data_IF_348535584644
#
_entry.id   IF_348535584644
#
_cell.length_a   1.000
_cell.length_b   1.000
_cell.length_c   1.000
_cell.angle_alpha   90.00
_cell.angle_beta   90.00
_cell.angle_gamma   90.00
#
_symmetry.space_group_name_H-M   'P 1'
#
loop_
_entity.id
_entity.type
_entity.pdbx_description
1 polymer ?
#
# COMPACT_ATOMS: atom_id res chain seq x y z
N UNK A 1 -44.83 20.97 7.72
CA UNK A 1 -45.88 19.53 7.71
C UNK A 1 -46.80 20.37 6.31
N UNK A 2 -46.96 19.46 5.57
CA UNK A 2 -47.09 17.58 5.63
C UNK A 2 -45.94 17.17 4.94
N UNK A 3 -45.45 15.65 4.95
CA UNK A 3 -45.95 14.73 5.07
C UNK A 3 -46.59 13.64 3.70
N UNK A 4 -46.50 12.50 4.04
CA UNK A 4 -46.44 11.33 3.37
C UNK A 4 -45.58 11.34 2.09
N UNK A 5 -45.16 9.78 1.61
CA UNK A 5 -45.25 8.61 1.96
C UNK A 5 -43.86 8.12 1.38
N UNK A 6 -43.72 6.77 2.30
CA UNK A 6 -43.21 5.71 1.58
C UNK A 6 -43.79 4.43 1.43
N UNK A 7 -43.57 4.15 0.12
CA UNK A 7 -44.42 2.59 -0.25
C UNK A 7 -43.12 1.59 -0.37
N UNK A 8 -42.89 0.61 0.54
CA UNK A 8 -42.26 -0.45 0.95
C UNK A 8 -42.67 -1.55 -0.18
N UNK A 9 -42.06 -2.35 -0.67
CA UNK A 9 -42.30 -3.67 -1.70
C UNK A 9 -41.58 -4.64 -0.87
N UNK A 10 -41.81 -5.36 0.11
CA UNK A 10 -41.22 -6.85 0.49
C UNK A 10 -41.97 -8.03 -0.62
N UNK A 11 -40.59 -8.32 -0.90
CA UNK A 11 -40.60 -10.22 -0.94
C UNK A 11 -39.46 -10.84 -0.59
N UNK A 12 -40.31 -11.75 0.58
CA UNK A 12 -39.48 -12.90 1.06
C UNK A 12 -39.78 -13.94 0.72
N UNK A 13 -38.71 -14.94 0.23
CA UNK A 13 -38.75 -17.05 0.68
C UNK A 13 -37.34 -16.91 0.23
N UNK A 14 -36.53 -17.08 1.43
CA UNK A 14 -36.28 -18.46 2.44
C UNK A 14 -36.37 -19.47 1.11
N UNK A 15 -35.78 -21.07 1.95
CA UNK A 15 -34.44 -21.87 2.32
C UNK A 15 -34.24 -22.85 1.81
N UNK A 16 -32.57 -23.24 2.04
CA UNK A 16 -32.90 -24.59 2.68
C UNK A 16 -31.12 -24.54 2.28
N UNK A 17 -30.32 -24.86 3.12
CA UNK A 17 -29.67 -25.77 4.04
C UNK A 17 -29.16 -26.71 3.58
N UNK A 18 -28.14 -27.12 4.44
CA UNK A 18 -27.58 -28.38 4.23
C UNK A 18 -26.01 -28.40 3.02
N UNK A 19 -24.94 -29.19 3.50
CA UNK A 19 -24.59 -29.67 4.73
C UNK A 19 -22.90 -29.32 4.60
N UNK A 20 -22.20 -29.93 5.58
CA UNK A 20 -21.05 -30.64 5.86
C UNK A 20 -19.66 -29.65 7.09
N UNK A 21 -19.98 -30.40 8.25
CA UNK A 21 -18.49 -30.30 8.92
C UNK A 21 -17.22 -31.60 8.24
N UNK A 22 -16.23 -31.02 9.33
CA UNK A 22 -15.02 -31.69 8.84
C UNK A 22 -14.21 -30.85 7.80
N UNK A 23 -12.83 -31.25 8.06
CA UNK A 23 -12.02 -31.41 8.92
C UNK A 23 -10.51 -31.64 8.85
N UNK A 24 -9.64 -30.83 9.36
CA UNK A 24 -8.17 -31.30 9.21
C UNK A 24 -7.56 -31.16 8.20
N UNK A 25 -6.19 -30.93 7.53
CA UNK A 25 -5.36 -31.33 7.53
C UNK A 25 -4.97 -32.53 6.25
N UNK A 26 -4.15 -32.39 5.35
CA UNK A 26 -2.85 -33.02 5.72
C UNK A 26 -1.71 -32.59 4.47
N UNK A 27 -0.53 -32.07 4.84
CA UNK A 27 1.01 -31.56 4.15
C UNK A 27 0.57 -32.94 3.03
N UNK A 28 0.32 -32.94 1.66
CA UNK A 28 0.59 -34.28 1.09
C UNK A 28 2.06 -33.91 0.09
N UNK A 29 3.37 -34.13 1.13
CA UNK A 29 4.41 -34.55 0.35
C UNK A 29 5.22 -35.73 0.39
N UNK A 30 5.20 -36.12 -0.94
CA UNK A 30 5.49 -37.77 -1.13
C UNK A 30 6.93 -37.88 -0.79
N UNK A 31 6.85 -38.30 0.81
CA UNK A 31 8.01 -39.40 1.52
C UNK A 31 8.37 -40.68 0.94
N UNK A 32 9.48 -40.46 -0.50
CA UNK A 32 9.65 -41.53 -0.87
C UNK A 32 11.15 -42.30 -0.03
N UNK A 33 10.12 -43.15 0.56
CA UNK A 33 11.08 -44.23 1.93
C UNK A 33 12.41 -45.23 0.64
N UNK A 34 13.40 -45.04 0.51
CA UNK A 34 14.54 -45.49 -0.42
C UNK A 34 14.99 -46.75 0.68
N UNK A 35 15.39 -47.88 0.99
CA UNK A 35 15.41 -49.15 1.06
C UNK A 35 16.49 -48.95 1.07
N UNK A 36 17.61 -48.83 2.62
CA UNK A 36 18.92 -49.12 2.76
C UNK A 36 19.09 -50.42 2.42
N UNK A 37 19.97 -51.16 1.88
CA UNK A 37 20.61 -52.04 1.72
C UNK A 37 21.64 -52.20 2.22
N UNK A 38 21.73 -52.95 3.53
CA UNK A 38 23.38 -53.93 3.89
C UNK A 38 24.04 -54.40 3.60
N UNK A 39 24.61 -54.18 2.95
CA UNK A 39 25.60 -54.98 2.24
C UNK A 39 26.44 -54.49 0.54
N UNK A 40 27.45 -53.54 0.72
CA UNK A 40 28.50 -53.97 0.06
C UNK A 40 29.73 -52.78 0.61
N UNK A 41 29.95 -53.75 1.33
CA UNK A 41 31.49 -52.12 2.01
C UNK A 41 33.04 -53.26 1.57
N UNK A 42 33.01 -52.87 0.18
CA UNK A 42 34.38 -53.68 -0.25
C UNK A 42 34.95 -52.53 -1.15
N UNK A 43 36.53 -52.46 -0.54
CA UNK A 43 37.41 -51.50 -1.25
C UNK A 43 37.76 -50.30 -1.74
N UNK A 44 38.47 -49.59 -1.31
CA UNK A 44 39.82 -49.74 -0.81
C UNK A 44 40.51 -49.22 -2.65
N UNK A 45 41.21 -47.45 -2.10
CA UNK A 45 42.15 -47.34 -3.22
C UNK A 45 41.93 -47.08 -4.64
N UNK A 46 41.41 -45.71 -5.09
CA UNK A 46 42.04 -44.79 -6.34
C UNK A 46 42.43 -43.31 -6.12
N UNK A 47 43.57 -43.03 -7.15
CA UNK A 47 44.00 -42.08 -6.75
C UNK A 47 43.29 -41.02 -7.38
N UNK A 48 43.42 -39.95 -6.81
CA UNK A 48 43.12 -38.64 -7.21
C UNK A 48 42.63 -38.28 -8.59
N UNK A 49 41.72 -37.76 -9.18
CA UNK A 49 41.25 -36.98 -10.65
C UNK A 49 40.70 -35.93 -10.07
N UNK A 50 41.17 -34.94 -10.79
CA UNK A 50 40.60 -33.48 -10.52
C UNK A 50 39.45 -33.69 -11.41
N UNK A 51 38.57 -33.67 -11.23
CA UNK A 51 37.19 -33.85 -12.16
C UNK A 51 36.75 -32.16 -11.88
N UNK A 52 36.63 -31.15 -12.53
CA UNK A 52 36.29 -29.78 -13.19
C UNK A 52 34.79 -30.06 -12.77
N UNK A 53 34.50 -29.59 -11.74
CA UNK A 53 32.76 -29.34 -11.66
C UNK A 53 32.25 -27.96 -12.30
N UNK A 54 31.78 -28.13 -13.39
CA UNK A 54 31.20 -26.82 -14.18
C UNK A 54 30.03 -25.72 -12.93
N UNK A 55 30.80 -24.93 -12.47
CA UNK A 55 29.83 -24.08 -11.35
C UNK A 55 28.75 -23.92 -12.63
N UNK A 56 27.16 -24.29 -12.82
CA UNK A 56 26.15 -24.38 -13.46
C UNK A 56 25.25 -23.05 -12.61
N UNK A 57 25.88 -22.26 -13.16
CA UNK A 57 25.39 -20.71 -12.87
C UNK A 57 23.92 -20.22 -13.43
N UNK A 58 22.95 -21.03 -11.64
CA UNK A 58 21.17 -20.66 -12.46
C UNK A 58 21.07 -19.16 -11.94
N UNK A 59 21.45 -18.60 -13.18
CA UNK A 59 20.54 -17.09 -13.13
C UNK A 59 19.17 -17.04 -12.86
N UNK A 60 18.86 -17.26 -11.67
CA UNK A 60 16.78 -16.49 -11.13
C UNK A 60 16.65 -15.84 -11.73
N UNK A 61 15.11 -15.70 -12.53
CA UNK A 61 14.85 -14.70 -13.05
C UNK A 61 14.22 -13.72 -12.33
N UNK A 62 14.99 -12.30 -11.67
CA UNK A 62 14.63 -11.09 -11.08
C UNK A 62 13.43 -10.64 -11.30
N UNK A 63 12.19 -11.03 -10.90
CA UNK A 63 11.21 -10.18 -11.04
C UNK A 63 11.62 -8.90 -9.94
N UNK A 64 11.83 -7.96 -10.37
CA UNK A 64 11.83 -6.07 -10.41
C UNK A 64 10.56 -5.95 -10.34
N UNK A 65 9.98 -6.05 -9.21
CA UNK A 65 8.60 -5.68 -8.73
C UNK A 65 8.74 -3.90 -9.08
N UNK A 66 8.45 -3.48 -9.97
CA UNK A 66 8.21 -1.74 -9.38
C UNK A 66 7.60 -1.61 -8.34
N UNK A 67 8.32 -0.38 -7.52
CA UNK A 67 7.59 -0.08 -6.37
C UNK A 67 6.58 0.95 -6.84
N UNK A 68 5.68 0.46 -5.98
CA UNK A 68 4.17 1.76 -6.36
C UNK A 68 4.83 3.05 -6.03
N UNK A 69 4.46 3.79 -6.79
CA UNK A 69 4.67 5.74 -6.41
C UNK A 69 3.39 5.88 -5.29
N UNK A 70 4.52 6.17 -4.58
CA UNK A 70 4.43 7.29 -3.38
C UNK A 70 2.48 8.09 -3.53
N UNK A 71 2.15 8.31 -4.76
CA UNK A 71 0.53 8.67 -4.65
C UNK A 71 0.26 7.40 -4.63
N UNK A 72 0.49 6.81 -5.27
CA UNK A 72 -0.71 5.10 -5.48
C UNK A 72 -0.51 4.33 -4.07
N UNK A 73 0.56 4.62 -3.23
CA UNK A 73 0.59 4.03 -1.67
C UNK A 73 -0.79 4.99 -0.71
N UNK A 74 -0.28 6.31 -0.96
CA UNK A 74 -1.74 7.07 -0.51
C UNK A 74 -2.71 6.90 -0.87
N UNK A 75 -3.15 6.42 -1.93
CA UNK A 75 -4.32 6.08 -2.69
C UNK A 75 -4.76 4.70 -1.93
N UNK A 76 -3.46 3.52 -1.49
CA UNK A 76 -3.71 2.34 -0.76
C UNK A 76 -4.29 2.65 0.84
N UNK A 77 -3.40 3.24 1.42
CA UNK A 77 -4.01 3.79 2.68
C UNK A 77 -5.18 4.39 3.11
N UNK A 78 -5.95 5.07 1.59
CA UNK A 78 -7.31 5.79 1.89
C UNK A 78 -8.16 5.20 1.61
N UNK A 79 -7.65 3.59 0.49
CA UNK A 79 -8.69 2.53 0.41
C UNK A 79 -8.98 2.26 1.69
N UNK A 80 -7.88 1.66 2.88
CA UNK A 80 -7.54 1.14 3.83
C UNK A 80 -8.75 1.73 4.80
N UNK A 81 -8.89 3.02 4.65
CA UNK A 81 -9.36 3.62 5.66
C UNK A 81 -10.81 3.64 5.66
N UNK A 82 -11.47 3.69 4.01
CA UNK A 82 -12.23 3.24 3.51
C UNK A 82 -13.24 1.85 3.87
N UNK A 83 -12.43 1.16 4.14
CA UNK A 83 -12.77 -0.11 4.75
C UNK A 83 -13.46 -0.40 6.01
N UNK A 84 -12.91 0.64 6.49
CA UNK A 84 -12.29 0.59 8.34
C UNK A 84 -13.45 1.24 8.80
N UNK A 85 -14.18 2.57 7.90
CA UNK A 85 -15.18 3.22 8.11
C UNK A 85 -16.56 2.65 7.92
N UNK A 86 -17.61 3.64 8.18
CA UNK A 86 -19.15 3.21 8.02
C UNK A 86 -19.25 3.47 6.87
N UNK A 87 -20.30 2.54 5.63
CA UNK A 87 -20.56 3.05 4.54
C UNK A 87 -21.57 4.18 4.06
N UNK A 88 -20.85 5.17 3.64
CA UNK A 88 -21.17 6.92 3.53
C UNK A 88 -20.25 7.04 1.81
N UNK A 89 -21.02 7.19 0.99
CA UNK A 89 -20.31 6.72 -0.59
C UNK A 89 -20.29 8.16 -1.13
N UNK A 90 -21.15 9.44 -0.53
CA UNK A 90 -21.01 10.86 -1.11
C UNK A 90 -19.83 11.16 -0.41
N UNK A 91 -19.51 10.78 0.74
CA UNK A 91 -18.31 11.42 1.95
C UNK A 91 -17.00 10.97 1.86
N UNK A 92 -16.82 9.40 1.02
CA UNK A 92 -15.50 9.04 0.79
C UNK A 92 -15.52 9.11 -0.47
N UNK A 93 -16.19 9.17 -1.54
CA UNK A 93 -16.01 10.22 -2.87
C UNK A 93 -15.51 11.38 -2.51
N UNK A 94 -15.95 12.81 -2.02
CA UNK A 94 -15.43 13.77 -1.37
C UNK A 94 -13.94 13.42 -0.83
N UNK A 95 -13.51 12.38 -0.02
CA UNK A 95 -12.45 11.76 0.52
C UNK A 95 -11.39 11.75 -0.65
N UNK A 96 -11.86 11.06 -1.13
CA UNK A 96 -10.80 10.55 -2.88
C UNK A 96 -10.67 11.53 -3.88
N UNK A 97 -11.85 12.67 -3.81
CA UNK A 97 -11.06 14.39 -4.49
C UNK A 97 -10.20 14.95 -3.76
N UNK A 98 -10.45 14.87 -2.33
CA UNK A 98 -9.55 16.19 -2.18
C UNK A 98 -8.41 15.15 -1.62
N UNK A 99 -7.85 14.17 -1.62
CA UNK A 99 -6.68 13.18 -2.06
C UNK A 99 -6.01 13.58 -2.54
N UNK A 100 -6.81 13.68 -4.13
CA UNK A 100 -6.32 13.75 -5.44
C UNK A 100 -5.83 15.24 -5.88
N UNK A 101 -6.40 15.74 -5.60
CA UNK A 101 -6.27 17.71 -5.42
C UNK A 101 -4.96 18.21 -4.82
N UNK A 102 -5.29 17.37 -3.45
CA UNK A 102 -3.73 17.48 -2.49
C UNK A 102 -2.59 16.91 -2.76
N UNK A 103 -2.26 15.82 -3.53
CA UNK A 103 -1.42 14.90 -4.43
C UNK A 103 -1.10 16.03 -5.47
N UNK A 104 -1.79 16.58 -6.69
CA UNK A 104 -1.59 16.67 -7.74
C UNK A 104 -1.31 18.20 -7.70
N UNK A 105 -2.02 18.78 -6.61
CA UNK A 105 -1.10 20.45 -6.10
C UNK A 105 0.14 20.43 -5.82
N UNK A 106 0.33 19.34 -4.92
CA UNK A 106 1.89 19.48 -4.19
C UNK A 106 2.81 18.69 -5.55
N UNK A 107 2.23 18.22 -6.42
CA UNK A 107 3.14 17.82 -7.46
C UNK A 107 3.68 18.87 -8.42
N UNK A 108 2.51 19.27 -9.20
CA UNK A 108 2.04 20.27 -10.32
C UNK A 108 3.12 21.48 -9.91
N UNK A 109 3.31 21.94 -7.95
CA UNK A 109 4.09 23.42 -8.13
C UNK A 109 5.57 23.07 -8.01
N UNK A 110 6.36 21.80 -8.56
CA UNK A 110 7.75 21.44 -9.19
C UNK A 110 7.68 21.35 -10.40
N UNK A 111 6.53 21.30 -11.59
CA UNK A 111 6.40 21.29 -13.03
C UNK A 111 6.19 22.41 -13.64
N UNK A 112 7.52 22.72 -14.76
CA UNK A 112 7.24 24.24 -14.97
C UNK A 112 5.87 24.58 -16.46
N UNK A 113 5.36 23.72 -16.18
CA UNK A 113 4.15 23.67 -17.14
C UNK A 113 2.51 23.45 -16.34
N UNK A 114 2.65 22.71 -15.45
CA UNK A 114 1.67 22.44 -14.46
C UNK A 114 0.48 23.44 -13.82
N UNK A 115 -0.38 23.81 -13.66
CA UNK A 115 -1.78 24.76 -13.07
C UNK A 115 -1.56 24.07 -11.96
N UNK A 116 -1.48 24.20 -10.53
CA UNK A 116 -2.09 24.39 -9.53
C UNK A 116 -3.47 24.55 -9.68
N UNK A 117 -4.51 23.83 -8.97
CA UNK A 117 -6.35 23.59 -8.96
C UNK A 117 -6.47 24.43 -7.83
N UNK A 118 -5.76 24.29 -6.42
CA UNK A 118 -6.20 25.05 -5.63
C UNK A 118 -5.46 26.28 -5.14
N UNK A 119 -3.73 25.88 -5.19
CA UNK A 119 -2.77 27.17 -4.82
C UNK A 119 -2.46 27.58 -6.07
N UNK A 120 -2.22 28.73 -6.20
CA UNK A 120 -1.24 29.73 -6.55
C UNK A 120 0.09 30.15 -6.14
N UNK A 121 0.50 29.64 -5.30
CA UNK A 121 1.53 30.10 -4.56
C UNK A 121 2.84 29.97 -5.49
N UNK A 122 4.06 30.80 -5.60
CA UNK A 122 5.22 30.90 -5.71
C UNK A 122 5.72 29.29 -6.01
N UNK A 123 6.37 29.09 -7.57
CA UNK A 123 7.03 27.84 -7.33
C UNK A 123 8.14 27.75 -6.59
N UNK A 124 8.49 26.33 -5.88
CA UNK A 124 9.73 26.91 -4.47
C UNK A 124 10.91 26.74 -5.78
N UNK A 125 12.16 27.28 -5.82
CA UNK A 125 13.26 26.84 -6.34
C UNK A 125 13.29 25.15 -6.34
N UNK A 126 13.44 24.62 -7.61
CA UNK A 126 13.53 23.29 -7.68
C UNK A 126 14.99 23.06 -7.02
N UNK A 127 15.02 21.71 -6.59
CA UNK A 127 16.26 21.59 -6.11
C UNK A 127 16.94 20.52 -6.85
N UNK A 128 18.24 20.02 -6.47
CA UNK A 128 18.86 18.63 -7.62
C UNK A 128 17.88 17.57 -7.84
N UNK A 129 16.93 17.22 -6.60
CA UNK A 129 16.24 16.50 -6.68
C UNK A 129 15.01 16.13 -6.78
N UNK A 130 14.47 16.70 -7.80
CA UNK A 130 12.78 17.14 -7.89
C UNK A 130 11.96 16.03 -7.64
N UNK A 131 12.49 15.06 -7.62
CA UNK A 131 11.80 13.45 -7.93
C UNK A 131 11.35 13.34 -6.06
N UNK A 132 12.49 13.61 -5.64
CA UNK A 132 12.39 13.08 -4.10
C UNK A 132 11.74 14.34 -3.24
N UNK A 133 11.43 15.82 -3.62
CA UNK A 133 11.23 16.92 -3.15
C UNK A 133 9.16 16.84 -3.87
N UNK A 134 9.17 16.13 -4.88
CA UNK A 134 7.73 15.98 -5.21
C UNK A 134 6.96 14.69 -4.37
N UNK A 135 7.50 13.72 -3.81
CA UNK A 135 7.71 12.65 -3.11
C UNK A 135 7.31 13.08 -1.70
N UNK A 136 7.81 13.44 -1.27
CA UNK A 136 7.49 14.27 0.04
C UNK A 136 7.13 15.57 0.68
N UNK A 137 6.84 16.28 -0.87
CA UNK A 137 5.09 17.49 -0.55
C UNK A 137 3.80 16.41 -1.03
N UNK A 138 3.71 15.82 -1.84
CA UNK A 138 2.76 14.98 -1.88
C UNK A 138 2.47 13.96 -0.73
N UNK A 139 3.49 13.56 0.09
CA UNK A 139 3.23 13.33 1.64
C UNK A 139 2.74 14.05 2.59
N UNK A 140 3.54 15.07 2.91
CA UNK A 140 2.81 15.88 4.01
C UNK A 140 1.10 16.11 3.50
N UNK A 141 1.11 16.71 1.76
CA UNK A 141 -0.37 16.98 1.82
C UNK A 141 -1.15 15.64 2.09
N UNK A 142 -1.13 14.45 1.55
CA UNK A 142 -1.72 13.12 1.68
C UNK A 142 -2.46 12.98 3.08
N UNK A 143 -0.80 13.31 4.17
CA UNK A 143 -1.23 12.63 5.49
C UNK A 143 -2.24 13.89 6.31
N UNK A 144 -1.75 15.12 5.99
CA UNK A 144 -2.48 16.06 6.44
C UNK A 144 -4.35 16.09 6.22
N UNK A 145 -4.39 15.91 4.88
CA UNK A 145 -5.52 15.96 4.92
C UNK A 145 -6.54 14.64 4.84
N UNK A 146 -5.93 13.23 5.05
CA UNK A 146 -6.32 11.75 5.40
C UNK A 146 -6.65 12.04 6.62
N UNK A 147 -5.40 12.38 7.10
CA UNK A 147 -5.42 12.70 9.09
C UNK A 147 -6.66 13.85 9.36
N UNK A 148 -6.74 15.14 9.12
CA UNK A 148 -8.07 15.84 8.51
C UNK A 148 -9.57 14.87 8.60
N UNK A 149 -9.32 14.13 7.87
CA UNK A 149 -10.59 13.37 6.90
C UNK A 149 -11.10 12.52 7.88
N UNK A 150 -10.41 11.09 8.30
CA UNK A 150 -10.80 10.20 9.28
C UNK A 150 -10.46 10.26 10.40
N UNK A 151 -9.77 11.18 11.60
CA UNK A 151 -9.66 11.63 13.00
C UNK A 151 -10.76 11.22 13.66
N UNK A 152 -12.06 11.67 12.82
CA UNK A 152 -13.22 11.70 13.88
C UNK A 152 -14.12 10.31 13.07
N UNK A 153 -13.66 9.35 12.55
CA UNK A 153 -14.54 8.44 12.29
C UNK A 153 -14.23 7.30 13.12
N UNK A 154 -15.48 5.97 12.83
CA UNK A 154 -15.40 4.82 14.03
C UNK A 154 -13.88 4.46 13.74
N UNK A 155 -13.10 4.29 12.36
CA UNK A 155 -11.67 3.10 11.80
C UNK A 155 -11.25 4.76 12.34
N UNK A 156 -11.39 5.59 12.75
CA UNK A 156 -10.43 7.05 12.52
C UNK A 156 -8.82 6.53 13.66
N UNK A 157 -8.75 6.13 14.61
CA UNK A 157 -7.48 5.62 15.37
C UNK A 157 -6.95 4.55 14.89
N UNK A 158 -7.06 3.78 14.18
CA UNK A 158 -6.24 2.79 13.28
C UNK A 158 -5.91 3.25 11.90
N UNK A 159 -7.16 4.20 11.43
CA UNK A 159 -6.60 5.34 10.06
C UNK A 159 -4.98 5.99 10.02
N UNK A 160 -5.45 6.68 11.44
CA UNK A 160 -4.39 7.85 11.32
C UNK A 160 -3.34 7.44 12.18
N UNK A 161 -3.24 6.15 12.49
CA UNK A 161 -1.85 5.20 13.05
C UNK A 161 -1.11 4.83 11.87
N UNK A 162 -2.05 4.15 10.94
CA UNK A 162 -1.45 4.09 9.49
C UNK A 162 -0.80 4.73 9.10
N UNK A 163 -1.72 6.20 8.88
CA UNK A 163 -1.31 7.31 8.01
C UNK A 163 0.39 7.68 8.54
N UNK A 164 0.90 7.42 9.76
CA UNK A 164 1.47 8.08 10.92
C UNK A 164 2.50 7.08 10.33
N UNK A 165 2.30 5.77 10.35
CA UNK A 165 3.34 4.79 10.11
C UNK A 165 3.74 5.06 8.44
N UNK A 166 2.97 5.20 7.35
CA UNK A 166 3.09 5.43 5.74
C UNK A 166 4.54 6.61 5.87
N UNK A 167 3.94 7.58 6.61
CA UNK A 167 5.48 8.55 6.60
C UNK A 167 6.74 8.32 7.12
N UNK A 168 6.66 7.49 8.35
CA UNK A 168 7.80 7.06 9.24
C UNK A 168 8.24 5.89 8.31
N UNK A 169 7.37 4.99 7.51
CA UNK A 169 8.14 3.89 6.19
C UNK A 169 8.42 4.99 5.04
N UNK A 170 8.35 6.25 4.60
CA UNK A 170 8.87 6.95 3.72
C UNK A 170 10.31 7.51 4.32
N UNK A 171 10.53 7.57 5.09
CA UNK A 171 11.50 8.15 5.91
C UNK A 171 10.71 9.56 5.80
N UNK A 172 9.68 10.39 6.36
CA UNK A 172 9.57 11.54 6.40
C UNK A 172 8.76 11.56 8.31
N UNK A 173 9.42 12.89 8.88
CA UNK A 173 8.82 13.32 10.52
C UNK A 173 7.53 13.60 10.47
N UNK A 174 6.61 12.86 10.55
CA UNK A 174 5.04 13.34 10.42
C UNK A 174 4.40 14.76 11.45
N UNK A 175 5.45 15.18 12.55
CA UNK A 175 5.38 16.25 13.45
C UNK A 175 5.52 17.51 12.90
N UNK A 176 6.64 17.35 11.68
CA UNK A 176 6.96 18.79 10.60
C UNK A 176 5.75 19.53 9.86
N UNK A 177 5.57 20.41 10.71
CA UNK A 177 3.94 21.46 10.85
C UNK A 177 4.88 22.58 10.25
N UNK A 178 5.47 22.99 9.29
CA UNK A 178 6.18 24.28 9.09
C UNK A 178 5.23 24.33 7.67
N UNK A 179 5.37 26.06 7.39
CA UNK A 179 4.33 25.97 6.13
C UNK A 179 4.70 27.37 5.74
N UNK A 180 6.10 27.57 5.91
CA UNK A 180 6.72 28.75 5.29
C UNK A 180 8.16 28.20 4.86
N UNK A 181 9.01 28.75 3.48
CA UNK A 181 9.66 28.45 2.92
C UNK A 181 9.53 27.35 2.15
N UNK A 182 10.51 27.15 0.87
CA UNK A 182 10.72 26.25 -0.16
C UNK A 182 11.24 24.78 -0.18
N UNK A 183 10.97 24.30 1.64
CA UNK A 183 11.24 22.82 1.70
C UNK A 183 9.85 21.99 1.10
N UNK A 184 10.21 20.83 1.05
CA UNK A 184 9.03 19.67 0.37
C UNK A 184 8.03 19.85 1.23
N UNK A 185 8.28 19.55 2.76
CA UNK A 185 7.07 19.54 3.95
C UNK A 185 6.35 20.86 3.93
N UNK A 186 6.88 22.56 3.47
CA UNK A 186 6.32 23.22 3.77
C UNK A 186 5.32 23.88 2.72
N UNK A 187 5.54 23.06 1.49
CA UNK A 187 4.35 23.15 0.20
C UNK A 187 3.80 21.91 0.16
N UNK A 188 3.52 20.75 0.91
CA UNK A 188 2.80 20.16 1.34
C UNK A 188 1.83 20.04 2.78
N UNK A 189 1.73 20.97 3.56
CA UNK A 189 1.31 21.21 4.90
C UNK A 189 0.65 22.38 3.80
#
# INVERSE_FOLDING_TARGET
MPSVGYHALSTRLVLDADSGLCSQSIFNYPRAKRRLDHGDLKRIFRPLRFIAIPILIVTAPHVVSAQHSVARQWNDELLDAIRLDIPRPTVHSRNLFHLSVGMYDAWAVYDPVAVPFLNRTESPTPGVNVLEQRNEAISYAAYHILTARYENTPGGATSTASFRQRMMTLGYDPEVSVTVGDSPAAVGN
#
